data_IF_275515736595
#
_entry.id   IF_275515736595
#
_cell.length_a   1.000
_cell.length_b   1.000
_cell.length_c   1.000
_cell.angle_alpha   90.00
_cell.angle_beta   90.00
_cell.angle_gamma   90.00
#
_symmetry.space_group_name_H-M   'P 1'
#
loop_
_entity.id
_entity.type
_entity.pdbx_description
1 polymer ?
#
# COMPACT_ATOMS: atom_id res chain seq x y z
N UNK A 1 -3.55 -22.51 4.94
CA UNK A 1 -2.81 -22.12 3.64
C UNK A 1 -2.66 -20.60 2.91
N UNK A 2 -1.40 -20.56 3.42
CA UNK A 2 -0.97 -18.97 2.94
C UNK A 2 -1.18 -18.75 1.64
N UNK A 3 -2.58 -18.12 0.79
CA UNK A 3 -2.23 -17.64 -0.74
C UNK A 3 -1.43 -16.72 -0.72
N UNK A 4 -0.44 -17.62 -1.77
CA UNK A 4 0.33 -16.59 -1.78
C UNK A 4 0.07 -15.62 -2.93
N UNK A 5 0.61 -14.69 -2.69
CA UNK A 5 0.57 -13.87 -3.92
C UNK A 5 0.92 -14.09 -5.18
N UNK A 6 -0.02 -14.33 -6.39
CA UNK A 6 0.22 -14.86 -7.43
C UNK A 6 0.38 -13.36 -7.92
N UNK A 7 1.94 -13.31 -8.49
CA UNK A 7 3.08 -11.89 -9.22
C UNK A 7 2.59 -13.66 -10.82
N UNK A 8 1.62 -13.21 -11.60
CA UNK A 8 2.26 -13.54 -13.20
C UNK A 8 3.04 -13.48 -13.63
N UNK A 9 3.51 -13.78 -14.69
CA UNK A 9 4.93 -13.28 -15.68
C UNK A 9 3.66 -12.42 -16.58
N UNK A 10 3.11 -12.43 -16.58
CA UNK A 10 1.50 -11.90 -17.56
C UNK A 10 1.36 -10.49 -16.54
N UNK A 11 1.13 -10.22 -15.37
CA UNK A 11 0.96 -9.17 -14.18
C UNK A 11 2.68 -8.04 -14.48
N UNK A 12 4.15 -9.37 -14.41
CA UNK A 12 5.32 -8.58 -14.18
C UNK A 12 5.38 -7.82 -15.66
N UNK A 13 4.94 -8.18 -17.15
CA UNK A 13 5.09 -7.39 -18.10
C UNK A 13 4.18 -6.82 -18.63
N UNK A 14 2.80 -6.59 -17.67
CA UNK A 14 1.70 -5.37 -17.96
C UNK A 14 2.72 -4.42 -17.26
N UNK A 15 3.03 -4.14 -16.30
CA UNK A 15 3.71 -3.81 -15.48
C UNK A 15 4.89 -2.74 -16.05
N UNK A 16 5.65 -3.63 -17.19
CA UNK A 16 6.52 -3.58 -17.33
C UNK A 16 6.61 -2.73 -19.02
N UNK A 17 5.46 -2.98 -19.19
CA UNK A 17 5.31 -2.13 -20.61
C UNK A 17 4.50 -0.59 -20.05
N UNK A 18 4.06 -0.65 -18.91
CA UNK A 18 3.82 0.92 -18.56
C UNK A 18 4.53 1.71 -17.65
N UNK A 19 5.39 2.62 -18.54
CA UNK A 19 6.70 2.99 -18.25
C UNK A 19 7.15 3.43 -16.98
N UNK A 20 5.99 4.25 -16.33
CA UNK A 20 5.57 5.30 -15.36
C UNK A 20 4.87 4.41 -13.83
N UNK A 21 4.90 3.23 -13.55
CA UNK A 21 4.33 2.03 -12.95
C UNK A 21 5.83 1.60 -11.91
N UNK A 22 5.50 1.25 -10.34
CA UNK A 22 6.28 0.80 -9.43
C UNK A 22 5.78 -1.04 -9.50
N UNK A 23 7.26 -1.32 -10.25
CA UNK A 23 6.84 -2.89 -10.32
C UNK A 23 7.58 -3.42 -9.14
N UNK A 24 6.92 -3.73 -8.27
CA UNK A 24 7.26 -5.17 -7.12
C UNK A 24 7.38 -6.29 -7.81
N UNK A 25 8.80 -7.03 -7.15
CA UNK A 25 9.34 -8.34 -8.04
C UNK A 25 9.79 -9.40 -6.43
N UNK A 26 8.97 -10.35 -6.08
CA UNK A 26 9.30 -11.12 -5.12
C UNK A 26 11.03 -11.52 -5.25
N UNK A 27 11.22 -11.72 -4.04
CA UNK A 27 12.75 -12.17 -3.97
C UNK A 27 12.16 -13.76 -3.17
N UNK A 28 12.93 -14.42 -3.66
CA UNK A 28 12.95 -15.57 -3.52
C UNK A 28 14.32 -15.99 -2.48
N UNK A 29 13.97 -16.90 -1.46
CA UNK A 29 15.03 -17.34 -0.73
C UNK A 29 15.14 -18.44 0.10
N UNK A 30 16.20 -19.14 -0.04
CA UNK A 30 16.06 -20.79 0.47
C UNK A 30 15.92 -20.66 2.39
N UNK A 31 15.17 -21.41 2.27
CA UNK A 31 15.12 -21.55 3.97
C UNK A 31 16.31 -22.87 4.56
N UNK A 32 17.06 -22.31 5.49
CA UNK A 32 17.70 -23.17 5.64
C UNK A 32 17.11 -24.67 6.81
N UNK A 33 15.92 -24.07 7.14
CA UNK A 33 15.26 -25.48 7.87
C UNK A 33 14.45 -26.14 7.11
N UNK A 34 14.21 -26.36 6.11
CA UNK A 34 13.29 -26.56 4.79
C UNK A 34 13.80 -26.79 3.82
N UNK A 35 15.09 -26.53 3.21
CA UNK A 35 15.64 -26.57 2.06
C UNK A 35 14.61 -26.41 0.79
N UNK A 36 13.79 -25.65 1.25
CA UNK A 36 12.53 -25.03 -0.05
C UNK A 36 12.54 -23.66 -0.01
N UNK A 37 12.66 -23.20 -1.75
CA UNK A 37 12.24 -21.76 -1.68
C UNK A 37 11.27 -21.09 -1.10
N UNK A 38 10.66 -19.99 -0.30
CA UNK A 38 10.17 -18.99 0.31
C UNK A 38 10.52 -17.65 -0.19
N UNK A 39 9.24 -16.87 -0.01
CA UNK A 39 9.20 -15.72 -0.32
C UNK A 39 10.21 -15.18 0.81
N UNK A 40 11.57 -14.63 0.64
CA UNK A 40 11.67 -13.18 1.65
C UNK A 40 11.24 -12.03 1.86
N UNK A 41 11.10 -11.80 0.91
CA UNK A 41 10.55 -10.05 0.49
C UNK A 41 10.19 -9.44 -0.76
N UNK A 42 10.37 -8.46 -1.35
CA UNK A 42 10.27 -7.92 -2.63
C UNK A 42 11.33 -6.90 -2.93
N UNK A 43 11.83 -6.79 -4.38
CA UNK A 43 12.24 -5.63 -4.79
C UNK A 43 11.54 -5.06 -5.11
N UNK A 44 11.97 -3.74 -5.13
CA UNK A 44 10.91 -2.12 -5.70
C UNK A 44 11.05 -2.14 -7.11
N UNK A 45 11.31 -2.01 -7.96
CA UNK A 45 11.79 -1.85 -9.35
C UNK A 45 10.92 -0.20 -10.30
N UNK A 46 11.48 0.84 -10.40
CA UNK A 46 10.83 1.71 -11.07
C UNK A 46 11.96 1.91 -12.22
N UNK A 47 11.21 2.12 -13.64
CA UNK A 47 11.87 1.88 -14.79
C UNK A 47 12.89 1.16 -14.77
N UNK A 48 12.89 -0.57 -14.18
CA UNK A 48 13.98 -1.62 -14.01
C UNK A 48 15.16 -1.49 -13.38
N UNK A 49 14.78 0.14 -12.66
CA UNK A 49 16.01 0.59 -11.87
C UNK A 49 15.86 0.01 -10.25
N UNK A 50 16.19 -1.10 -9.12
CA UNK A 50 15.86 -0.86 -8.17
C UNK A 50 16.00 0.50 -7.29
N UNK A 51 14.91 0.26 -6.55
CA UNK A 51 14.48 1.29 -5.95
C UNK A 51 15.31 1.76 -4.46
N UNK A 52 14.59 0.02 -3.86
CA UNK A 52 14.88 -0.98 -2.51
C UNK A 52 14.28 -2.16 -2.46
N UNK A 53 14.21 -2.56 -1.24
CA UNK A 53 13.45 -3.20 -0.88
C UNK A 53 12.54 -3.77 0.36
N UNK A 54 11.84 -4.28 -0.01
CA UNK A 54 10.80 -4.28 0.89
C UNK A 54 10.54 -6.03 1.91
N UNK A 55 10.33 -5.65 3.37
CA UNK A 55 10.03 -7.03 3.97
C UNK A 55 8.59 -7.68 3.60
N UNK A 56 8.04 -8.90 4.15
CA UNK A 56 7.56 -9.55 3.66
C UNK A 56 6.48 -9.07 4.31
N UNK A 57 6.18 -8.53 4.98
CA UNK A 57 5.13 -7.17 5.83
C UNK A 57 4.76 -6.89 5.03
N UNK A 58 5.79 -5.35 4.39
CA UNK A 58 5.47 -4.04 3.79
C UNK A 58 5.28 -5.05 2.24
N UNK A 59 5.68 -5.87 2.10
CA UNK A 59 5.28 -6.41 0.84
C UNK A 59 3.58 -6.88 0.49
N UNK A 60 3.20 -7.43 1.72
CA UNK A 60 1.80 -7.58 2.28
C UNK A 60 0.80 -6.42 2.17
N UNK A 61 1.47 -5.35 2.76
CA UNK A 61 0.93 -3.76 2.92
C UNK A 61 0.77 -3.25 1.86
N UNK A 62 1.43 -3.19 0.96
CA UNK A 62 1.93 -2.96 -0.74
C UNK A 62 0.86 -4.06 -1.86
N UNK A 63 0.51 -5.08 -1.59
CA UNK A 63 -0.65 -5.32 -2.43
C UNK A 63 -1.95 -5.57 -2.02
N UNK A 64 -2.09 -5.15 -0.41
CA UNK A 64 -3.50 -4.58 -0.28
C UNK A 64 -3.54 -3.20 -0.30
N UNK A 65 -2.89 -1.98 -0.54
CA UNK A 65 -2.89 -0.81 -1.17
C UNK A 65 -2.99 -1.15 -2.74
N UNK A 66 -2.49 -2.17 -3.47
CA UNK A 66 -2.51 -2.78 -4.81
C UNK A 66 -3.52 -2.98 -5.18
N UNK A 67 -4.45 -3.20 -4.48
CA UNK A 67 -6.06 -4.17 -3.99
C UNK A 67 -5.25 -5.42 -4.80
N UNK A 68 -4.38 -5.90 -4.62
CA UNK A 68 -3.98 -7.60 -4.94
C UNK A 68 -4.30 -8.81 -3.92
N UNK A 69 -4.55 -8.23 -2.34
CA UNK A 69 -5.22 -9.20 -1.44
C UNK A 69 -6.54 -8.90 -1.45
N UNK A 70 -7.19 -10.17 -1.45
CA UNK A 70 -8.95 -10.68 -1.15
C UNK A 70 -8.84 -11.18 0.78
N UNK A 71 -7.95 -10.90 1.15
CA UNK A 71 -7.85 -11.34 2.67
C UNK A 71 -6.68 -10.57 3.19
N UNK A 72 -6.58 -9.95 4.78
CA UNK A 72 -5.27 -9.14 5.11
C UNK A 72 -6.08 -9.67 6.85
N UNK A 73 -4.63 -10.35 7.62
CA UNK A 73 -4.63 -10.51 8.83
C UNK A 73 -3.52 -9.62 9.41
N UNK A 74 -3.87 -9.22 10.82
CA UNK A 74 -2.52 -9.00 11.63
C UNK A 74 -3.07 -9.43 13.45
N UNK A 75 -1.49 -9.14 13.81
CA UNK A 75 -2.08 -9.07 15.29
C UNK A 75 -1.83 -7.52 15.58
N UNK A 76 -3.34 -7.05 16.73
CA UNK A 76 -3.46 -5.43 17.44
C UNK A 76 -2.11 -5.26 18.24
N UNK A 77 -1.85 -3.99 18.88
CA UNK A 77 -1.15 -4.30 19.97
C UNK A 77 -1.76 -4.51 21.23
N UNK A 78 -3.01 -4.62 21.18
CA UNK A 78 -3.75 -5.19 22.57
C UNK A 78 -3.71 -7.20 22.56
N UNK A 79 -2.75 -7.70 21.47
CA UNK A 79 -2.61 -9.53 20.91
C UNK A 79 -4.03 -9.81 20.25
N UNK A 80 -4.92 -8.73 20.12
CA UNK A 80 -6.49 -9.85 19.43
C UNK A 80 -5.54 -9.80 18.29
N UNK A 81 -6.24 -10.86 17.61
CA UNK A 81 -6.04 -10.91 16.03
C UNK A 81 -7.22 -10.21 14.96
N UNK A 82 -6.58 -9.10 14.10
CA UNK A 82 -8.28 -8.52 13.28
C UNK A 82 -7.42 -9.23 12.04
N UNK A 83 -9.12 -9.02 11.53
CA UNK A 83 -8.98 -10.23 10.09
C UNK A 83 -9.61 -9.43 9.04
N UNK A 84 -9.66 -9.00 8.08
CA UNK A 84 -9.86 -8.38 7.14
C UNK A 84 -10.48 -9.13 5.88
N UNK A 85 -11.32 -9.73 5.58
CA UNK A 85 -12.10 -10.16 4.45
C UNK A 85 -12.48 -9.38 2.57
N UNK A 86 -12.59 -10.20 1.79
CA UNK A 86 -13.49 -9.35 0.53
C UNK A 86 -12.55 -8.11 0.58
N UNK A 87 -11.09 -7.83 0.54
CA UNK A 87 -10.76 -6.51 0.35
C UNK A 87 -11.07 -5.86 -0.81
N UNK A 88 -11.30 -4.67 -0.73
CA UNK A 88 -11.05 -3.92 -1.72
C UNK A 88 -10.11 -2.24 -1.58
N UNK A 89 -9.45 -1.90 -2.31
CA UNK A 89 -8.55 -0.95 -2.04
C UNK A 89 -9.11 0.27 -3.55
N UNK A 90 -9.60 1.35 -3.16
CA UNK A 90 -9.77 2.52 -3.67
C UNK A 90 -8.89 3.43 -3.39
N UNK A 91 -8.39 4.14 -4.67
CA UNK A 91 -7.10 5.22 -4.55
C UNK A 91 -7.72 6.43 -5.50
N UNK A 92 -7.87 7.49 -4.86
CA UNK A 92 -8.04 8.87 -5.75
C UNK A 92 -7.38 10.08 -5.61
N UNK A 93 -6.75 10.68 -6.39
CA UNK A 93 -6.24 11.82 -6.24
C UNK A 93 -6.75 13.06 -6.54
N UNK A 94 -6.85 14.21 -5.58
CA UNK A 94 -7.86 15.55 -5.67
C UNK A 94 -6.25 16.88 -5.55
N UNK A 95 -7.27 17.75 -6.17
CA UNK A 95 -6.63 18.88 -5.68
C UNK A 95 -7.23 19.74 -4.81
N UNK A 96 -6.42 19.53 -3.52
CA UNK A 96 -6.24 20.99 -2.23
C UNK A 96 -5.38 22.03 -3.01
N UNK A 97 -6.15 23.13 -1.84
CA UNK A 97 -5.52 24.50 -1.88
C UNK A 97 -4.97 24.65 -0.65
N UNK A 98 -4.06 25.08 -0.58
CA UNK A 98 -3.51 25.42 1.17
C UNK A 98 -3.96 27.15 1.04
N UNK A 99 -3.06 27.94 2.82
CA UNK A 99 -3.68 28.85 2.64
C UNK A 99 -3.30 30.06 2.34
N UNK A 100 -2.17 29.90 1.54
CA UNK A 100 -1.42 30.82 0.55
C UNK A 100 -2.13 30.64 -0.85
N UNK A 101 -2.83 29.77 -0.93
CA UNK A 101 -3.13 29.75 -2.53
C UNK A 101 -2.82 28.40 -3.59
N UNK A 102 -1.63 27.82 -3.11
CA UNK A 102 -0.86 27.21 -4.07
C UNK A 102 -2.04 25.74 -3.82
N UNK A 103 -1.90 25.52 -5.21
CA UNK A 103 -2.45 23.91 -5.29
C UNK A 103 -1.36 22.67 -4.82
N UNK A 104 -2.05 21.41 -4.31
CA UNK A 104 -1.16 20.49 -4.35
C UNK A 104 -2.42 19.48 -3.96
N UNK A 105 -1.64 18.03 -3.96
CA UNK A 105 -2.35 16.98 -4.29
C UNK A 105 -2.44 16.18 -3.68
N UNK A 106 -3.36 15.47 -2.94
CA UNK A 106 -4.14 14.88 -1.81
C UNK A 106 -4.39 13.50 -2.26
N UNK A 107 -3.57 11.87 -1.93
CA UNK A 107 -4.16 10.97 -2.49
C UNK A 107 -4.87 10.26 -1.20
N UNK A 108 -5.87 10.06 -1.85
CA UNK A 108 -7.04 9.01 -0.55
C UNK A 108 -7.13 7.98 -1.21
N UNK A 109 -6.72 7.07 -0.09
CA UNK A 109 -7.04 5.69 -0.03
C UNK A 109 -8.24 5.09 0.68
N UNK A 110 -8.76 4.17 0.16
CA UNK A 110 -10.04 3.87 0.86
C UNK A 110 -9.99 2.44 1.33
N UNK A 111 -9.52 1.72 1.63
CA UNK A 111 -9.58 0.41 2.00
C UNK A 111 -10.95 -0.33 2.95
N UNK A 112 -12.04 -0.81 2.34
CA UNK A 112 -12.97 -1.92 2.53
C UNK A 112 -13.14 -3.24 2.85
N UNK A 113 -14.00 -3.82 3.57
CA UNK A 113 -14.15 -5.09 3.96
C UNK A 113 -14.72 -5.77 4.98
N UNK A 114 -15.11 -7.11 5.07
CA UNK A 114 -15.81 -7.64 6.31
C UNK A 114 -14.43 -7.96 7.10
N UNK A 115 -14.77 -6.96 8.81
CA UNK A 115 -14.07 -7.53 9.16
C UNK A 115 -14.46 -7.97 10.65
N UNK A 116 -13.71 -9.19 11.16
CA UNK A 116 -14.01 -9.59 12.37
C UNK A 116 -12.84 -9.85 12.98
N UNK A 117 -12.70 -10.53 14.33
CA UNK A 117 -11.62 -9.82 15.64
C UNK A 117 -11.88 -11.20 16.66
N UNK A 118 -10.92 -12.03 16.58
CA UNK A 118 -10.55 -12.69 17.51
C UNK A 118 -10.36 -12.46 18.58
N UNK A 119 -10.56 -12.22 20.09
CA UNK A 119 -10.59 -11.67 21.13
C UNK A 119 -9.92 -12.78 21.51
N UNK A 120 -9.03 -12.77 22.61
CA UNK A 120 -8.28 -13.64 23.88
C UNK A 120 -9.60 -13.80 25.15
N UNK A 121 -10.17 -12.88 25.38
CA UNK A 121 -11.57 -12.41 26.13
C UNK A 121 -13.08 -12.46 25.49
N UNK A 122 -13.71 -12.94 26.70
CA UNK A 122 -15.27 -12.30 26.17
C UNK A 122 -16.03 -11.42 26.62
N UNK A 123 -15.33 -10.85 27.08
CA UNK A 123 -15.97 -8.95 27.86
C UNK A 123 -15.51 -8.24 27.05
N UNK A 124 -15.25 -8.48 25.97
CA UNK A 124 -14.16 -7.35 25.61
C UNK A 124 -15.54 -6.58 23.96
N UNK A 125 -16.19 -5.84 24.26
CA UNK A 125 -17.27 -5.22 23.01
C UNK A 125 -16.51 -5.53 21.49
N UNK A 126 -16.84 -6.39 20.82
CA UNK A 126 -16.61 -6.50 19.37
C UNK A 126 -16.58 -5.65 18.80
N UNK A 127 -17.64 -5.20 18.64
CA UNK A 127 -17.33 -3.22 17.68
C UNK A 127 -16.57 -2.47 18.28
N UNK A 128 -16.23 -2.59 19.85
CA UNK A 128 -15.29 -1.65 19.29
C UNK A 128 -13.86 -2.03 19.05
N UNK A 129 -13.65 -3.26 19.41
CA UNK A 129 -12.25 -4.04 18.58
C UNK A 129 -12.14 -3.63 17.43
N UNK A 130 -13.09 -4.07 16.69
CA UNK A 130 -13.30 -3.66 15.47
C UNK A 130 -12.67 -2.53 14.78
N UNK A 131 -13.15 -1.32 15.46
CA UNK A 131 -13.09 -0.31 15.15
C UNK A 131 -11.78 -0.01 15.43
N UNK A 132 -10.60 -0.52 16.96
CA UNK A 132 -9.36 0.03 17.05
C UNK A 132 -8.86 -0.96 15.37
N UNK A 133 -8.81 -1.97 15.15
CA UNK A 133 -8.31 -2.55 14.39
C UNK A 133 -8.29 -2.35 12.98
N UNK A 134 -9.50 -1.28 12.41
CA UNK A 134 -9.94 -0.78 11.15
C UNK A 134 -8.62 0.39 11.97
N UNK A 135 -8.48 1.59 12.47
CA UNK A 135 -7.71 2.52 12.95
C UNK A 135 -6.27 2.02 12.94
N UNK A 136 -5.56 1.03 13.63
CA UNK A 136 -4.89 0.39 13.21
C UNK A 136 -4.03 -0.04 12.35
N UNK A 137 -4.99 -0.19 11.28
CA UNK A 137 -4.71 -0.98 9.99
C UNK A 137 -4.39 0.41 9.37
N UNK A 138 -5.16 1.74 9.49
CA UNK A 138 -5.29 3.09 9.12
C UNK A 138 -3.92 3.06 9.15
N UNK A 139 -3.88 3.28 10.49
CA UNK A 139 -2.73 3.83 10.70
C UNK A 139 -0.84 2.97 10.38
N UNK A 140 -0.98 1.80 10.25
CA UNK A 140 -0.13 1.20 10.07
C UNK A 140 0.26 1.40 8.27
N UNK A 141 -0.65 1.28 7.83
CA UNK A 141 -0.41 1.42 6.08
C UNK A 141 0.04 3.32 5.95
N UNK A 142 -0.89 4.22 6.33
CA UNK A 142 -0.50 5.07 5.90
C UNK A 142 1.24 5.68 6.48
N UNK A 143 1.50 5.35 7.95
CA UNK A 143 2.90 4.88 8.25
C UNK A 143 4.40 4.37 7.03
N UNK A 144 3.34 3.35 6.83
CA UNK A 144 4.49 2.98 5.81
C UNK A 144 4.14 3.19 4.01
N UNK A 145 3.00 4.29 3.82
CA UNK A 145 3.05 4.63 2.65
C UNK A 145 4.12 6.18 2.44
N UNK A 146 4.19 6.91 4.10
CA UNK A 146 4.50 8.06 4.19
C UNK A 146 5.74 7.90 3.95
N UNK A 147 6.16 6.67 5.38
CA UNK A 147 8.15 6.50 4.82
C UNK A 147 8.53 6.02 3.65
N UNK A 148 8.26 4.93 2.65
CA UNK A 148 8.61 5.07 1.68
C UNK A 148 8.68 6.12 0.81
N UNK A 149 7.44 6.93 0.45
CA UNK A 149 7.18 7.99 -0.41
C UNK A 149 8.15 9.05 0.19
N UNK A 150 8.19 9.34 1.35
CA UNK A 150 9.42 10.71 1.59
C UNK A 150 10.80 10.02 1.74
N UNK A 151 11.04 8.95 2.53
CA UNK A 151 12.29 8.80 3.01
C UNK A 151 13.08 8.27 1.47
N UNK A 152 12.13 7.20 1.05
CA UNK A 152 12.73 6.27 0.14
C UNK A 152 12.65 6.86 -1.62
N UNK A 153 11.66 7.90 -1.24
CA UNK A 153 11.46 8.36 -2.69
C UNK A 153 10.40 7.67 -3.78
N UNK A 154 10.03 6.46 -3.31
CA UNK A 154 9.07 5.48 -4.25
C UNK A 154 7.37 5.85 -3.96
N UNK A 155 7.50 5.97 -5.12
CA UNK A 155 5.42 6.12 -5.01
C UNK A 155 5.07 4.53 -5.46
N UNK A 156 4.98 4.08 -4.25
CA UNK A 156 4.53 2.48 -4.34
C UNK A 156 2.72 2.62 -4.68
N UNK A 157 2.02 3.74 -4.36
CA UNK A 157 0.60 3.72 -4.80
C UNK A 157 0.68 3.98 -5.45
N UNK A 158 1.26 4.37 -7.13
CA UNK A 158 1.32 4.54 -7.94
C UNK A 158 0.53 5.51 -8.64
N UNK A 159 0.36 6.74 -7.32
CA UNK A 159 -0.32 7.79 -7.11
C UNK A 159 -0.09 8.80 -8.33
N UNK A 160 1.44 8.96 -8.97
CA UNK A 160 1.31 10.14 -10.31
C UNK A 160 1.01 9.66 -11.37
N UNK A 161 0.86 8.17 -11.46
CA UNK A 161 0.25 7.95 -12.78
C UNK A 161 -1.48 7.99 -12.73
N UNK A 162 -2.30 7.78 -11.51
CA UNK A 162 -3.13 8.59 -11.21
C UNK A 162 -3.91 9.90 -11.44
N UNK A 163 -2.56 10.63 -10.86
CA UNK A 163 -2.58 12.19 -11.07
C UNK A 163 -2.88 12.72 -13.03
N UNK A 164 -2.37 11.54 -13.31
CA UNK A 164 -1.95 12.41 -14.50
C UNK A 164 -3.58 11.96 -15.88
N UNK A 165 -4.27 10.77 -15.14
CA UNK A 165 -5.53 10.36 -15.42
C UNK A 165 -6.31 11.30 -14.81
N UNK A 166 -6.30 11.64 -13.37
CA UNK A 166 -7.87 12.65 -12.76
C UNK A 166 -7.68 13.81 -12.69
N UNK A 167 -6.27 14.63 -12.39
CA UNK A 167 -5.84 15.98 -12.01
C UNK A 167 -5.10 16.61 -12.90
N UNK A 168 -5.52 16.99 -14.22
CA UNK A 168 -4.66 16.86 -15.07
C UNK A 168 -3.65 18.61 -15.02
N UNK A 169 -4.50 19.18 -14.53
CA UNK A 169 -3.47 20.84 -14.13
C UNK A 169 -2.32 20.70 -13.12
N UNK A 170 -2.36 19.87 -12.09
CA UNK A 170 -1.79 19.16 -11.48
C UNK A 170 -0.49 18.81 -11.78
N UNK A 171 -0.80 17.63 -12.66
CA UNK A 171 -0.30 16.62 -13.85
C UNK A 171 0.65 17.45 -15.04
N UNK A 172 0.57 18.65 -15.17
CA UNK A 172 1.09 19.60 -15.90
C UNK A 172 2.05 20.40 -15.09
N UNK A 173 1.85 20.81 -13.68
CA UNK A 173 3.15 20.91 -12.90
C UNK A 173 4.24 20.20 -12.56
N UNK A 174 3.48 19.15 -12.07
CA UNK A 174 4.57 18.01 -11.79
C UNK A 174 5.06 17.06 -12.72
N UNK A 175 4.87 17.37 -13.91
CA UNK A 175 5.28 15.83 -15.23
C UNK A 175 6.88 16.22 -14.86
N UNK A 176 7.64 17.31 -15.16
CA UNK A 176 8.66 17.19 -15.26
C UNK A 176 9.67 16.67 -13.51
N UNK A 177 9.06 17.01 -12.61
CA UNK A 177 9.36 17.24 -11.42
C UNK A 177 9.13 15.78 -9.74
N UNK A 178 8.48 14.68 -10.61
CA UNK A 178 8.10 13.81 -9.77
C UNK A 178 8.58 13.63 -8.61
N UNK A 179 9.65 13.85 -8.01
CA UNK A 179 10.40 14.32 -6.81
C UNK A 179 9.72 14.92 -5.79
N UNK A 180 9.51 16.72 -6.29
CA UNK A 180 9.15 17.48 -5.74
C UNK A 180 7.31 17.12 -5.87
N UNK A 181 6.71 16.47 -6.60
CA UNK A 181 5.18 15.64 -6.08
C UNK A 181 5.17 14.90 -5.19
N UNK A 182 5.87 14.17 -5.10
CA UNK A 182 5.94 12.96 -3.98
C UNK A 182 6.54 13.99 -2.28
N UNK A 183 6.94 14.61 -2.74
CA UNK A 183 7.03 16.00 -1.66
C UNK A 183 6.16 16.29 -0.97
N UNK A 184 5.14 16.73 -2.05
CA UNK A 184 4.17 17.98 -1.76
C UNK A 184 2.97 17.01 -1.66
N UNK A 185 2.54 15.87 -2.02
CA UNK A 185 1.91 14.75 -2.08
C UNK A 185 1.74 14.47 -0.33
N UNK A 186 -0.09 14.62 -0.20
CA UNK A 186 -0.88 14.62 1.11
C UNK A 186 -1.39 13.31 1.09
N UNK A 187 -1.28 12.54 1.74
CA UNK A 187 -1.73 11.27 2.13
C UNK A 187 -3.49 11.00 3.14
N UNK A 188 -4.30 10.38 2.99
CA UNK A 188 -5.26 10.62 3.76
C UNK A 188 -5.62 8.81 3.34
N UNK A 189 -5.96 7.98 4.59
CA UNK A 189 -6.05 6.21 4.18
C UNK A 189 -7.65 6.52 5.31
N UNK A 190 -8.13 5.62 4.67
CA UNK A 190 -9.80 5.50 5.61
C UNK A 190 -10.06 3.74 5.58
N UNK A 191 -10.17 3.15 6.45
CA UNK A 191 -10.44 1.76 6.55
C UNK A 191 -11.86 1.76 7.23
N UNK A 192 -12.73 1.02 5.99
CA UNK A 192 -14.30 1.01 6.62
C UNK A 192 -15.06 -0.30 6.19
#
# INVERSE_FOLDING_TARGET
MRQGAQVTVGTLMSQYYSRNETLCVPVLEISDAEEKPQIGGFCVLFGLQPMGELSLREGEQLMLLQNNLKRYAFTMQNGTRFLLEQVQTEREITAAVDEAGNQYPVLTVTVRGNSTVSALSWDADQEDQRQQGKQELADRLLTFLTTQQKEAGMDLANSFLLLAGQERSLWEQYREEPAQYLSDLKIRLFVE
#
